data_IF_027225030346
#
_entry.id   IF_027225030346
#
_cell.length_a   1.000
_cell.length_b   1.000
_cell.length_c   1.000
_cell.angle_alpha   90.00
_cell.angle_beta   90.00
_cell.angle_gamma   90.00
#
_symmetry.space_group_name_H-M   'P 1'
#
loop_
_entity.id
_entity.type
_entity.pdbx_description
1 polymer ?
#
# COMPACT_ATOMS: atom_id res chain seq x y z
N UNK A 1 -86.36 19.15 39.34
CA UNK A 1 -85.59 18.59 40.54
C UNK A 1 -84.50 18.49 40.46
N UNK A 2 -83.23 19.72 41.29
CA UNK A 2 -83.14 20.25 42.51
C UNK A 2 -82.25 21.53 42.13
N UNK A 3 -82.29 22.28 43.12
CA UNK A 3 -82.26 23.78 43.60
C UNK A 3 -80.69 23.84 43.73
N UNK A 4 -79.70 25.60 43.42
CA UNK A 4 -78.90 25.83 43.78
C UNK A 4 -79.15 26.33 45.46
N UNK A 5 -78.35 26.44 45.74
CA UNK A 5 -78.18 27.47 46.44
C UNK A 5 -76.44 28.27 46.14
N UNK A 6 -76.98 29.72 46.22
CA UNK A 6 -75.49 31.10 46.56
C UNK A 6 -75.20 30.99 47.73
N UNK A 7 -73.84 31.04 47.96
CA UNK A 7 -73.17 32.13 48.53
C UNK A 7 -72.16 32.95 48.38
N UNK A 8 -72.15 34.17 48.73
CA UNK A 8 -71.75 35.20 47.97
C UNK A 8 -70.52 36.30 49.21
N UNK A 9 -69.35 36.41 48.67
CA UNK A 9 -68.54 37.81 49.30
C UNK A 9 -67.43 37.32 50.51
N UNK A 10 -66.66 38.96 50.76
CA UNK A 10 -66.05 39.50 50.00
C UNK A 10 -64.47 39.29 50.06
N UNK A 11 -63.72 39.82 49.07
CA UNK A 11 -62.77 40.48 49.44
C UNK A 11 -60.88 40.09 49.50
N UNK A 12 -60.22 40.62 48.34
CA UNK A 12 -58.91 40.89 48.93
C UNK A 12 -57.89 41.01 47.76
N UNK A 13 -57.43 41.75 47.21
CA UNK A 13 -56.57 42.00 45.92
C UNK A 13 -55.06 41.45 46.73
N UNK A 14 -54.54 40.28 46.87
CA UNK A 14 -53.32 40.46 46.86
C UNK A 14 -52.14 40.87 45.88
N UNK A 15 -51.43 41.66 46.34
CA UNK A 15 -50.50 42.37 44.99
C UNK A 15 -49.47 41.23 44.87
N UNK A 16 -49.26 40.96 44.20
CA UNK A 16 -47.59 39.87 43.55
C UNK A 16 -47.09 40.97 43.81
N UNK A 17 -46.15 40.21 45.46
CA UNK A 17 -44.57 40.28 45.91
C UNK A 17 -43.83 40.56 44.93
N UNK A 18 -43.46 40.88 44.15
CA UNK A 18 -41.91 40.85 43.37
C UNK A 18 -40.91 40.44 44.37
N UNK A 19 -40.99 38.96 44.59
CA UNK A 19 -39.94 38.80 45.70
C UNK A 19 -38.56 38.48 44.54
N UNK A 20 -37.75 39.32 45.06
CA UNK A 20 -36.26 38.86 43.92
C UNK A 20 -36.03 37.79 44.10
N UNK A 21 -35.96 37.19 43.19
CA UNK A 21 -35.65 35.40 43.14
C UNK A 21 -34.39 35.47 43.92
N UNK A 22 -34.09 34.23 45.59
CA UNK A 22 -33.28 34.42 46.34
C UNK A 22 -31.92 33.99 45.38
N UNK A 23 -30.85 34.60 46.55
CA UNK A 23 -29.85 34.62 45.73
C UNK A 23 -29.46 32.74 44.81
N UNK A 24 -30.12 31.85 45.39
CA UNK A 24 -29.82 30.07 45.02
C UNK A 24 -30.60 30.10 44.14
N UNK A 25 -31.81 31.26 43.95
CA UNK A 25 -32.61 30.45 42.59
C UNK A 25 -31.79 30.92 41.70
N UNK A 26 -31.26 31.88 41.58
CA UNK A 26 -30.83 32.81 40.36
C UNK A 26 -29.69 31.76 40.18
N UNK A 27 -28.71 31.60 41.34
CA UNK A 27 -27.56 30.50 41.04
C UNK A 27 -27.77 28.88 40.14
N UNK A 28 -29.07 28.51 40.36
CA UNK A 28 -29.85 27.39 40.03
C UNK A 28 -29.81 28.02 38.62
N UNK A 29 -30.75 28.73 38.43
CA UNK A 29 -31.54 29.07 36.83
C UNK A 29 -30.29 29.55 36.12
N UNK A 30 -28.74 30.03 36.44
CA UNK A 30 -27.32 30.02 35.77
C UNK A 30 -27.51 28.91 35.62
N UNK A 31 -27.02 27.51 36.41
CA UNK A 31 -26.23 26.46 36.29
C UNK A 31 -27.31 25.43 35.57
N UNK A 32 -28.84 25.47 35.57
CA UNK A 32 -29.66 25.28 34.89
C UNK A 32 -29.29 25.57 32.93
N UNK A 33 -29.21 26.58 32.86
CA UNK A 33 -29.24 27.58 31.58
C UNK A 33 -27.75 27.26 30.74
N UNK A 34 -26.67 27.42 31.77
CA UNK A 34 -25.53 26.52 31.56
C UNK A 34 -25.29 24.96 31.12
N UNK A 35 -25.77 24.33 31.96
CA UNK A 35 -25.99 22.78 31.85
C UNK A 35 -27.13 22.28 30.16
N UNK A 36 -28.19 23.33 30.27
CA UNK A 36 -29.00 23.46 28.88
C UNK A 36 -28.00 23.89 27.33
N UNK A 37 -27.45 24.80 27.98
CA UNK A 37 -26.42 25.51 26.35
C UNK A 37 -25.44 24.72 26.85
N UNK A 38 -24.75 24.04 27.33
CA UNK A 38 -23.87 22.68 27.02
C UNK A 38 -24.11 21.36 26.54
N UNK A 39 -25.46 21.12 27.18
CA UNK A 39 -26.39 19.89 26.58
C UNK A 39 -26.83 20.28 25.19
N UNK A 40 -26.98 21.76 24.68
CA UNK A 40 -27.46 22.15 23.12
C UNK A 40 -26.37 22.73 22.14
N UNK A 41 -24.93 22.19 22.42
CA UNK A 41 -24.26 22.09 21.74
C UNK A 41 -24.02 20.28 21.04
N UNK A 42 -24.90 20.51 19.85
CA UNK A 42 -24.68 19.36 18.88
C UNK A 42 -23.41 18.75 19.29
N UNK A 43 -22.66 17.23 19.80
CA UNK A 43 -21.48 17.19 19.64
C UNK A 43 -21.49 17.05 17.94
N UNK A 44 -20.51 17.54 17.47
CA UNK A 44 -19.92 18.03 15.85
C UNK A 44 -19.05 16.72 16.23
N UNK A 45 -19.78 15.88 15.82
CA UNK A 45 -18.32 14.34 15.57
C UNK A 45 -17.86 14.82 14.64
N UNK A 46 -16.39 15.60 14.88
CA UNK A 46 -15.43 15.73 14.15
C UNK A 46 -15.07 14.42 12.74
N UNK A 47 -15.34 14.30 11.90
CA UNK A 47 -15.25 13.29 11.04
C UNK A 47 -13.61 12.96 10.58
N UNK A 48 -13.35 12.17 11.44
CA UNK A 48 -11.52 11.94 11.56
C UNK A 48 -11.65 11.56 10.11
N UNK A 49 -10.64 12.43 9.44
CA UNK A 49 -9.84 12.41 8.08
C UNK A 49 -9.66 11.18 7.57
N UNK A 50 -10.07 10.05 6.73
CA UNK A 50 -9.78 9.14 6.88
C UNK A 50 -9.08 9.03 4.89
N UNK A 51 -8.41 8.04 4.49
CA UNK A 51 -7.80 7.87 2.79
C UNK A 51 -8.20 6.71 2.37
N UNK A 52 -8.58 6.58 1.63
CA UNK A 52 -8.42 5.30 0.48
C UNK A 52 -7.35 4.62 0.74
N UNK A 53 -6.81 4.07 1.82
CA UNK A 53 -5.90 3.68 2.08
C UNK A 53 -6.14 2.78 3.15
N UNK A 54 -5.66 1.52 2.81
CA UNK A 54 -5.71 0.48 3.94
C UNK A 54 -4.34 -0.91 4.16
N UNK A 55 -3.81 -0.44 4.92
CA UNK A 55 -2.57 -1.46 5.26
C UNK A 55 -2.89 -2.66 6.27
N UNK A 56 -2.63 -4.13 5.98
CA UNK A 56 -2.62 -5.11 6.99
C UNK A 56 -4.24 -5.00 7.59
N UNK A 57 -5.19 -4.35 6.93
CA UNK A 57 -6.84 -4.31 7.69
C UNK A 57 -6.47 -2.60 8.55
N UNK A 58 -5.79 -2.26 8.21
CA UNK A 58 -5.94 -0.64 9.11
C UNK A 58 -6.20 0.37 7.90
N UNK A 59 -7.23 0.99 8.23
CA UNK A 59 -7.66 2.25 7.85
C UNK A 59 -6.29 3.29 7.90
N UNK A 60 -5.77 4.03 7.09
CA UNK A 60 -4.70 5.24 7.40
C UNK A 60 -6.20 6.13 7.68
N UNK A 61 -5.80 6.74 8.59
CA UNK A 61 -6.54 8.29 9.13
C UNK A 61 -5.63 9.28 10.05
N UNK A 62 -6.08 10.43 9.95
CA UNK A 62 -5.34 11.73 10.24
C UNK A 62 -4.55 11.64 12.07
N UNK A 63 -5.23 10.73 12.61
CA UNK A 63 -4.68 10.27 13.82
C UNK A 63 -3.23 9.48 13.78
N UNK A 64 -3.30 8.46 12.68
CA UNK A 64 -2.30 7.12 12.68
C UNK A 64 -1.77 7.60 11.63
N UNK A 65 -1.54 8.45 10.74
CA UNK A 65 -1.06 9.09 9.37
C UNK A 65 0.60 8.60 9.47
N UNK A 66 0.98 9.35 10.43
CA UNK A 66 2.60 9.30 10.97
C UNK A 66 3.00 8.00 11.31
N UNK A 67 2.41 7.29 11.42
CA UNK A 67 2.59 5.92 11.84
C UNK A 67 1.31 5.01 11.85
N UNK A 68 1.38 4.26 11.31
CA UNK A 68 0.47 3.62 10.85
C UNK A 68 0.28 2.58 12.30
N UNK A 69 1.41 1.67 12.57
CA UNK A 69 1.23 0.39 13.52
C UNK A 69 2.09 1.08 14.84
N UNK A 70 2.24 2.11 14.81
CA UNK A 70 3.29 2.64 15.84
C UNK A 70 4.51 1.88 16.01
N UNK A 71 5.05 1.80 15.24
CA UNK A 71 6.25 1.18 14.84
C UNK A 71 7.00 1.53 13.79
N UNK A 72 6.86 3.00 13.26
CA UNK A 72 7.87 3.03 12.06
C UNK A 72 7.98 2.89 11.00
N UNK A 73 7.56 1.74 10.67
CA UNK A 73 7.55 1.40 9.45
C UNK A 73 6.67 1.51 8.38
N UNK A 74 5.68 2.03 8.60
CA UNK A 74 4.37 2.44 7.62
C UNK A 74 4.06 3.99 8.01
N UNK A 75 4.30 4.88 7.10
CA UNK A 75 3.52 6.05 7.33
C UNK A 75 3.12 6.83 6.08
N UNK A 76 2.25 7.83 6.17
CA UNK A 76 1.30 8.13 5.05
C UNK A 76 1.52 9.67 4.61
N UNK A 77 1.83 10.59 3.53
CA UNK A 77 1.97 11.95 3.33
C UNK A 77 0.77 12.10 2.55
N UNK A 78 -0.08 12.73 3.25
CA UNK A 78 -1.18 13.49 2.29
C UNK A 78 -0.99 14.47 1.19
N UNK A 79 0.44 15.61 1.56
CA UNK A 79 0.77 16.28 0.61
C UNK A 79 1.07 15.99 -0.29
N UNK A 80 1.94 15.10 -0.19
CA UNK A 80 2.51 14.57 -1.15
C UNK A 80 1.67 12.91 -1.96
N UNK A 81 0.70 12.54 -1.48
CA UNK A 81 0.27 11.67 -1.53
C UNK A 81 1.36 9.98 -1.73
N UNK A 82 2.20 9.99 -0.87
CA UNK A 82 3.30 9.03 -0.61
C UNK A 82 2.99 8.01 0.47
N UNK A 83 2.25 7.27 0.50
CA UNK A 83 2.85 5.87 1.33
C UNK A 83 4.24 5.25 1.36
N UNK A 84 5.04 5.86 2.30
CA UNK A 84 6.23 5.03 2.90
C UNK A 84 6.13 3.88 3.55
N UNK A 85 7.01 2.72 2.99
CA UNK A 85 7.38 1.62 3.44
C UNK A 85 8.77 1.42 3.85
N UNK A 86 9.71 1.22 5.42
CA UNK A 86 10.73 1.07 5.75
C UNK A 86 10.62 -0.55 6.24
N UNK A 87 11.27 -1.09 5.58
CA UNK A 87 11.35 -2.44 6.59
C UNK A 87 10.00 -3.32 6.96
N UNK A 88 9.19 -3.03 6.21
CA UNK A 88 7.71 -3.43 7.13
C UNK A 88 7.62 -4.63 6.52
N UNK A 89 7.12 -5.13 7.61
CA UNK A 89 6.73 -6.62 7.85
C UNK A 89 5.19 -6.89 7.77
N UNK A 90 4.38 -6.88 6.76
CA UNK A 90 3.16 -7.14 6.52
C UNK A 90 2.30 -8.19 6.48
N UNK A 91 0.91 -8.81 7.24
CA UNK A 91 0.49 -9.79 6.98
C UNK A 91 -1.01 -9.09 6.86
N UNK A 92 -1.96 -9.21 6.26
CA UNK A 92 -3.46 -9.04 5.81
C UNK A 92 -3.86 -9.25 7.46
N UNK A 93 -4.48 -8.51 8.62
CA UNK A 93 -4.69 -8.95 9.42
C UNK A 93 -6.27 -9.36 9.13
N UNK A 94 -5.94 -10.99 10.25
CA UNK A 94 -7.02 -12.56 9.51
C UNK A 94 -8.07 -12.08 11.01
N UNK A 95 -8.23 -11.45 11.88
CA UNK A 95 -9.46 -11.27 12.64
C UNK A 95 -10.60 -10.92 12.83
N UNK A 96 -11.69 -11.28 11.38
CA UNK A 96 -12.65 -11.02 11.03
C UNK A 96 -13.22 -12.43 11.01
N UNK A 97 -13.03 -13.00 12.25
CA UNK A 97 -13.97 -14.14 12.36
C UNK A 97 -14.73 -13.71 13.38
N UNK A 98 -15.87 -14.03 13.47
CA UNK A 98 -16.83 -13.67 14.66
C UNK A 98 -16.41 -14.78 15.68
N UNK A 99 -16.87 -15.08 16.95
CA UNK A 99 -16.90 -15.65 17.79
C UNK A 99 -17.10 -17.41 17.60
N UNK A 100 -17.66 -17.58 16.41
CA UNK A 100 -18.17 -18.76 15.97
C UNK A 100 -16.74 -19.29 14.85
N UNK A 101 -15.62 -18.44 14.55
CA UNK A 101 -14.81 -18.74 13.36
C UNK A 101 -15.39 -18.79 12.28
N UNK A 102 -16.67 -18.23 11.72
CA UNK A 102 -16.96 -17.75 10.89
C UNK A 102 -16.45 -16.34 10.33
N UNK A 103 -16.42 -16.08 8.76
CA UNK A 103 -16.25 -14.92 7.94
C UNK A 103 -17.99 -14.16 7.84
N UNK A 104 -18.00 -13.25 8.49
CA UNK A 104 -19.49 -12.51 8.34
C UNK A 104 -20.23 -12.81 6.74
N UNK A 105 -21.07 -13.24 7.13
CA UNK A 105 -22.38 -13.40 5.39
C UNK A 105 -22.15 -11.91 4.51
N UNK A 106 -21.37 -11.69 3.97
CA UNK A 106 -21.31 -10.52 3.40
C UNK A 106 -20.00 -9.69 3.27
N UNK A 107 -18.96 -10.50 3.68
CA UNK A 107 -17.42 -10.10 3.96
C UNK A 107 -16.16 -11.01 3.16
N UNK A 108 -17.16 -11.66 1.95
CA UNK A 108 -16.51 -12.04 0.99
C UNK A 108 -15.64 -11.31 -0.03
N UNK A 109 -15.31 -10.26 0.79
CA UNK A 109 -14.47 -9.34 0.11
C UNK A 109 -13.19 -10.15 0.03
N UNK A 110 -11.80 -9.46 -1.28
CA UNK A 110 -11.13 -9.98 -1.42
C UNK A 110 -9.91 -8.98 -0.42
N UNK A 111 -9.95 -9.83 0.46
CA UNK A 111 -8.88 -8.61 1.26
C UNK A 111 -7.09 -8.37 1.34
N UNK A 112 -6.75 -7.02 0.31
CA UNK A 112 -5.69 -7.56 -0.14
C UNK A 112 -4.27 -6.66 1.26
N UNK A 113 -3.77 -7.28 1.81
CA UNK A 113 -2.40 -6.95 2.31
C UNK A 113 -2.51 -5.05 2.12
N UNK A 114 -2.64 -4.59 1.05
CA UNK A 114 -3.08 -3.26 0.64
C UNK A 114 -3.93 -2.86 -0.61
N UNK A 115 -4.62 -1.87 0.33
CA UNK A 115 -6.06 -1.79 -0.85
C UNK A 115 -5.68 -0.28 -1.18
N UNK A 116 -5.64 0.26 -1.69
CA UNK A 116 -5.50 2.18 -2.37
C UNK A 116 -6.97 1.87 -3.59
N UNK A 117 -7.81 3.00 -3.12
CA UNK A 117 -8.13 3.72 -3.82
C UNK A 117 -8.51 5.28 -3.94
N UNK A 118 -7.21 5.81 -3.67
CA UNK A 118 -6.35 7.19 -3.76
C UNK A 118 -5.87 7.21 -5.13
N UNK A 119 -6.48 8.00 -6.23
CA UNK A 119 -6.33 8.46 -7.65
C UNK A 119 -4.58 8.09 -7.89
N UNK A 120 -3.69 9.08 -7.40
CA UNK A 120 -2.43 8.51 -7.85
C UNK A 120 -1.59 8.85 -6.30
N UNK A 121 -0.93 7.26 -6.22
CA UNK A 121 -0.14 7.31 -4.68
C UNK A 121 1.00 6.44 -5.50
N UNK A 122 2.02 7.38 -4.45
CA UNK A 122 3.57 6.92 -4.37
C UNK A 122 3.33 5.84 -3.39
N UNK A 123 4.30 4.84 -3.62
CA UNK A 123 4.33 3.89 -2.48
C UNK A 123 6.66 4.29 -2.37
N UNK A 124 7.03 4.33 -1.52
CA UNK A 124 7.96 4.76 -1.19
C UNK A 124 9.12 3.35 -0.51
N UNK A 125 9.62 3.09 -0.99
CA UNK A 125 10.16 1.82 -0.22
C UNK A 125 11.43 1.95 -0.20
N UNK A 126 11.82 1.92 1.08
CA UNK A 126 13.38 1.31 1.83
C UNK A 126 13.45 0.65 2.84
N UNK A 127 15.03 0.23 2.79
CA UNK A 127 14.95 -0.93 3.56
C UNK A 127 14.77 -2.49 2.33
N UNK A 128 14.46 -3.45 3.31
CA UNK A 128 13.76 -4.50 3.31
C UNK A 128 12.16 -4.82 3.24
N UNK A 129 11.14 -4.78 2.50
CA UNK A 129 9.94 -5.06 2.68
C UNK A 129 9.34 -6.16 2.91
N UNK A 130 8.59 -6.55 3.25
CA UNK A 130 7.70 -8.44 2.64
C UNK A 130 6.40 -8.06 3.92
N UNK A 131 5.94 -7.91 1.98
CA UNK A 131 4.33 -8.03 1.80
C UNK A 131 3.83 -9.63 1.95
N UNK A 132 2.93 -10.26 2.99
CA UNK A 132 2.45 -11.40 3.02
C UNK A 132 0.81 -11.41 3.14
N UNK A 133 -0.22 -11.84 2.07
CA UNK A 133 -1.29 -12.29 2.19
C UNK A 133 -1.85 -13.95 2.47
N UNK A 134 -2.33 -14.00 3.69
CA UNK A 134 -2.91 -15.20 4.10
C UNK A 134 -4.52 -15.50 2.96
N UNK A 135 -4.97 -15.91 2.05
CA UNK A 135 -5.50 -15.79 1.73
C UNK A 135 -7.52 -16.18 2.32
N UNK A 136 -8.06 -15.60 2.20
CA UNK A 136 -9.51 -15.88 2.82
C UNK A 136 -10.32 -16.05 2.18
N UNK A 137 -10.73 -15.92 0.84
CA UNK A 137 -11.25 -15.87 -0.55
C UNK A 137 -10.59 -16.28 -1.50
N UNK A 138 -10.94 -16.96 -2.47
CA UNK A 138 -10.91 -16.77 -3.92
C UNK A 138 -10.88 -15.30 -4.41
N UNK A 139 -9.90 -14.82 -5.14
CA UNK A 139 -9.68 -13.50 -5.74
C UNK A 139 -9.38 -12.83 -4.65
N UNK A 140 -8.68 -13.52 -3.24
CA UNK A 140 -7.78 -12.41 -2.49
C UNK A 140 -6.50 -11.93 -2.92
N UNK A 141 -6.07 -10.47 -2.81
CA UNK A 141 -5.45 -10.18 -3.54
C UNK A 141 -3.77 -9.88 -2.68
N UNK A 142 -2.61 -9.52 -3.27
CA UNK A 142 -1.57 -9.01 -1.97
C UNK A 142 -1.94 -7.35 -2.17
N UNK A 143 -1.93 -6.82 -3.30
CA UNK A 143 -2.03 -5.44 -3.38
C UNK A 143 -3.11 -5.12 -4.15
N UNK A 144 -3.76 -4.19 -4.16
CA UNK A 144 -4.94 -3.58 -5.23
C UNK A 144 -4.95 -2.12 -4.97
N UNK A 145 -4.80 -1.95 -6.60
CA UNK A 145 -5.21 -0.05 -6.52
C UNK A 145 -6.45 -0.16 -7.74
N UNK A 146 -7.48 0.13 -6.93
CA UNK A 146 -9.07 0.18 -7.28
C UNK A 146 -9.25 1.73 -7.60
N UNK A 147 -8.52 2.49 -8.34
CA UNK A 147 -9.13 4.16 -8.37
C UNK A 147 -9.83 4.45 -9.52
N UNK A 148 -10.00 3.73 -10.34
CA UNK A 148 -10.55 4.00 -12.25
C UNK A 148 -9.58 3.64 -12.78
N UNK A 149 -9.87 4.08 -14.11
CA UNK A 149 -9.21 3.53 -14.90
C UNK A 149 -7.83 4.43 -15.58
N UNK A 150 -8.34 5.94 -14.68
CA UNK A 150 -7.03 7.39 -15.08
C UNK A 150 -5.86 7.16 -13.69
N UNK A 151 -6.19 5.96 -13.05
CA UNK A 151 -4.93 5.95 -11.79
C UNK A 151 -3.76 5.71 -12.19
N UNK A 152 -2.49 6.41 -11.27
CA UNK A 152 -1.36 5.43 -11.23
C UNK A 152 -0.46 5.44 -10.08
N UNK A 153 -0.43 3.96 -9.61
CA UNK A 153 0.47 3.45 -8.60
C UNK A 153 1.88 3.49 -9.26
N UNK A 154 2.87 4.85 -8.57
CA UNK A 154 3.89 4.47 -8.30
C UNK A 154 4.71 3.79 -7.52
N UNK A 155 5.78 2.93 -7.86
CA UNK A 155 6.52 2.82 -6.96
C UNK A 155 8.52 3.24 -6.58
N UNK A 156 8.24 4.10 -5.42
CA UNK A 156 9.91 4.99 -5.67
C UNK A 156 11.06 4.53 -4.68
N UNK A 157 12.02 5.07 -4.81
CA UNK A 157 13.14 4.59 -3.27
C UNK A 157 14.07 3.41 -4.07
N UNK A 158 14.96 3.34 -2.79
CA UNK A 158 16.50 2.39 -3.54
C UNK A 158 15.98 0.96 -2.66
N UNK A 159 15.05 0.75 -1.80
CA UNK A 159 14.92 -0.37 -1.30
C UNK A 159 14.28 -1.66 -2.17
N UNK A 160 14.16 -2.72 -1.56
CA UNK A 160 13.42 -3.83 -1.96
C UNK A 160 11.70 -4.57 -1.33
N UNK A 161 11.15 -5.12 -2.33
CA UNK A 161 9.41 -5.16 -1.41
C UNK A 161 9.44 -6.42 -1.90
N UNK A 162 8.70 -7.52 -1.20
CA UNK A 162 8.15 -8.80 -1.97
C UNK A 162 6.86 -9.21 -1.05
N UNK A 163 6.37 -9.29 -2.47
CA UNK A 163 4.63 -9.68 -2.10
C UNK A 163 4.76 -10.99 -2.58
N UNK A 164 4.00 -11.60 -1.35
CA UNK A 164 3.74 -12.82 -1.44
C UNK A 164 2.69 -13.56 -0.46
N UNK A 165 2.79 -14.77 -0.95
CA UNK A 165 1.13 -15.43 -0.21
C UNK A 165 1.49 -16.35 0.60
N UNK A 166 1.29 -16.50 2.00
CA UNK A 166 1.23 -17.99 2.91
C UNK A 166 0.54 -18.92 2.27
N UNK A 167 0.97 -20.23 2.32
CA UNK A 167 0.23 -21.67 2.12
C UNK A 167 -0.93 -21.41 2.81
N UNK A 168 -1.77 -22.08 2.35
CA UNK A 168 -3.35 -21.99 2.91
C UNK A 168 -2.99 -23.49 3.76
N UNK A 169 -3.45 -23.57 4.97
CA UNK A 169 -3.76 -24.67 5.77
C UNK A 169 -4.75 -25.56 5.23
N UNK A 170 -5.88 -24.80 4.74
CA UNK A 170 -7.23 -26.02 4.01
C UNK A 170 -7.40 -25.63 3.22
N UNK A 171 -7.58 -26.53 1.84
CA UNK A 171 -8.83 -26.08 0.68
C UNK A 171 -9.77 -25.80 0.39
N UNK A 172 -10.30 -25.04 -0.49
CA UNK A 172 -11.90 -24.39 -0.18
C UNK A 172 -12.52 -26.08 -0.74
N UNK A 173 -13.16 -26.30 0.35
CA UNK A 173 -14.22 -27.51 -0.09
C UNK A 173 -15.32 -27.09 -1.48
N UNK A 174 -15.55 -25.66 -1.15
CA UNK A 174 -16.75 -25.60 -2.90
C UNK A 174 -15.98 -24.45 -3.77
N UNK A 175 -15.02 -23.82 -3.84
CA UNK A 175 -14.47 -23.47 -4.75
C UNK A 175 -13.23 -23.71 -4.97
N UNK A 176 -13.53 -24.91 -6.22
CA UNK A 176 -12.39 -26.11 -6.78
C UNK A 176 -11.49 -25.25 -7.23
N UNK A 177 -11.30 -23.68 -7.27
CA UNK A 177 -9.70 -22.80 -7.45
C UNK A 177 -9.92 -21.54 -7.07
N UNK A 178 -9.28 -20.91 -6.12
CA UNK A 178 -8.93 -19.43 -6.51
C UNK A 178 -8.15 -19.03 -7.20
N UNK A 179 -8.51 -17.79 -7.73
CA UNK A 179 -7.75 -16.97 -9.05
C UNK A 179 -7.11 -16.17 -7.63
N UNK A 180 -5.75 -16.26 -7.76
CA UNK A 180 -4.69 -15.42 -6.60
C UNK A 180 -4.75 -13.87 -7.21
N UNK A 181 -4.20 -12.87 -6.96
CA UNK A 181 -4.32 -12.06 -7.55
C UNK A 181 -2.80 -11.05 -6.65
N UNK A 182 -1.96 -10.93 -7.46
CA UNK A 182 -0.57 -10.50 -7.04
C UNK A 182 -0.74 -9.06 -6.48
N UNK A 183 -0.13 -8.00 -7.43
CA UNK A 183 -0.07 -6.94 -7.62
C UNK A 183 -1.21 -6.67 -8.32
N UNK A 184 -2.45 -5.93 -8.39
CA UNK A 184 -3.06 -5.86 -9.60
C UNK A 184 -3.70 -4.30 -9.50
N UNK A 185 -3.72 -3.58 -10.57
CA UNK A 185 -4.41 -2.05 -10.44
C UNK A 185 -5.28 -1.75 -11.61
N UNK A 186 -6.12 -0.76 -11.67
CA UNK A 186 -7.26 -0.82 -12.54
C UNK A 186 -6.56 0.44 -13.56
N UNK A 187 -5.54 1.11 -13.81
CA UNK A 187 -5.16 2.30 -13.81
C UNK A 187 -3.24 2.01 -14.21
N UNK A 188 -2.74 2.52 -14.32
CA UNK A 188 -1.07 2.65 -14.88
C UNK A 188 -0.38 2.41 -13.45
N UNK A 189 1.22 1.35 -13.63
CA UNK A 189 1.92 1.12 -12.76
C UNK A 189 3.19 1.83 -12.74
N UNK A 190 3.62 2.24 -12.43
CA UNK A 190 5.18 2.78 -12.75
C UNK A 190 6.32 2.37 -12.08
N UNK A 191 7.34 1.97 -12.30
CA UNK A 191 8.57 1.29 -11.58
C UNK A 191 9.80 2.06 -11.73
N UNK A 192 10.19 3.18 -10.78
CA UNK A 192 11.04 4.06 -10.41
C UNK A 192 12.36 4.03 -9.68
N UNK A 193 12.75 2.85 -9.37
CA UNK A 193 13.55 2.95 -8.26
C UNK A 193 14.11 1.73 -7.57
N UNK A 194 12.82 0.82 -7.00
CA UNK A 194 13.19 -0.20 -6.08
C UNK A 194 12.98 -1.73 -6.72
N UNK A 195 13.65 -2.64 -6.34
CA UNK A 195 13.53 -4.18 -6.59
C UNK A 195 12.23 -4.73 -6.25
N UNK A 196 11.27 -5.25 -6.98
CA UNK A 196 10.15 -5.57 -6.70
C UNK A 196 9.91 -6.92 -7.15
N UNK A 197 9.37 -7.85 -5.97
CA UNK A 197 9.11 -9.52 -6.25
C UNK A 197 7.87 -9.73 -5.89
N UNK A 198 7.12 -10.28 -6.58
CA UNK A 198 5.97 -10.96 -6.74
C UNK A 198 5.98 -12.27 -6.90
N UNK A 199 5.87 -12.75 -5.63
CA UNK A 199 6.14 -14.28 -5.44
C UNK A 199 4.44 -14.77 -5.72
N UNK A 200 4.30 -16.28 -6.05
CA UNK A 200 3.20 -16.77 -6.25
C UNK A 200 1.93 -16.46 -7.09
N UNK A 201 2.14 -15.42 -7.55
CA UNK A 201 1.31 -14.33 -8.43
C UNK A 201 1.57 -13.48 -9.61
N UNK A 202 0.91 -12.99 -10.22
CA UNK A 202 1.07 -11.91 -11.69
C UNK A 202 1.03 -10.20 -10.99
N UNK A 203 1.46 -9.77 -11.91
CA UNK A 203 1.27 -8.36 -11.60
C UNK A 203 0.48 -7.88 -13.05
N UNK A 204 -0.54 -7.26 -12.72
CA UNK A 204 -2.31 -6.85 -13.53
C UNK A 204 -1.97 -5.75 -13.74
N UNK A 205 -1.33 -4.58 -15.09
CA UNK A 205 -1.63 -3.44 -14.50
C UNK A 205 -2.30 -2.99 -16.45
N UNK A 206 -3.61 -3.01 -16.44
CA UNK A 206 -4.45 -3.04 -17.64
C UNK A 206 -3.63 -1.81 -18.46
N UNK A 207 -3.88 -0.55 -17.72
CA UNK A 207 -3.72 0.51 -18.58
C UNK A 207 -2.02 1.36 -18.74
N UNK A 208 -1.27 0.34 -18.41
CA UNK A 208 -0.15 0.18 -19.11
C UNK A 208 1.47 -0.08 -18.01
N UNK A 209 2.31 -0.88 -17.74
CA UNK A 209 3.24 -0.69 -17.15
C UNK A 209 4.73 0.22 -17.26
N UNK A 210 5.38 0.76 -16.38
CA UNK A 210 6.72 2.13 -16.82
C UNK A 210 7.37 1.46 -16.13
N UNK A 211 8.82 1.17 -16.69
CA UNK A 211 9.58 0.67 -15.29
C UNK A 211 11.29 1.61 -15.96
N UNK A 212 11.05 2.54 -14.95
CA UNK A 212 12.31 3.43 -15.42
C UNK A 212 13.75 3.00 -14.86
N UNK A 213 13.66 2.42 -13.58
CA UNK A 213 14.50 1.39 -13.18
C UNK A 213 14.55 0.69 -11.75
N UNK A 214 14.90 -0.24 -11.23
CA UNK A 214 14.73 -1.31 -10.47
C UNK A 214 14.42 -2.46 -11.38
N UNK A 215 14.76 -3.54 -10.30
CA UNK A 215 14.51 -5.37 -11.00
C UNK A 215 12.95 -5.43 -10.93
N UNK A 216 11.57 -5.69 -11.52
CA UNK A 216 10.47 -6.01 -11.17
C UNK A 216 10.96 -7.72 -11.72
N UNK A 217 10.17 -8.44 -11.00
CA UNK A 217 9.90 -9.65 -11.36
C UNK A 217 8.72 -10.50 -10.91
N UNK A 218 7.87 -10.57 -11.47
CA UNK A 218 6.49 -11.35 -11.08
C UNK A 218 6.55 -12.89 -11.52
N UNK A 219 6.17 -13.39 -10.62
CA UNK A 219 6.14 -15.12 -11.00
C UNK A 219 5.12 -15.66 -10.40
N UNK A 220 4.44 -16.04 -11.76
CA UNK A 220 3.18 -16.79 -11.21
C UNK A 220 3.26 -18.53 -11.43
N UNK A 221 3.69 -18.80 -10.24
CA UNK A 221 4.17 -20.41 -10.88
C UNK A 221 3.04 -21.62 -11.64
N UNK A 222 1.53 -21.30 -11.40
CA UNK A 222 0.36 -22.15 -11.28
C UNK A 222 -0.66 -21.10 -11.65
N UNK A 223 -1.70 -21.75 -12.35
CA UNK A 223 -3.03 -20.93 -12.55
C UNK A 223 -3.66 -22.10 -13.00
N UNK A 224 -5.17 -21.98 -12.84
CA UNK A 224 -6.44 -23.21 -13.31
C UNK A 224 -6.57 -23.07 -14.70
N UNK A 225 -6.60 -21.44 -14.95
CA UNK A 225 -7.47 -21.46 -16.53
C UNK A 225 -6.18 -20.45 -16.89
N UNK A 226 -5.71 -19.68 -16.31
CA UNK A 226 -4.20 -18.78 -16.89
C UNK A 226 -3.47 -18.73 -16.11
N UNK A 227 -2.13 -18.20 -16.37
CA UNK A 227 -1.03 -18.34 -15.45
C UNK A 227 -0.05 -16.74 -16.39
N UNK A 228 -0.34 -15.79 -16.08
CA UNK A 228 -0.07 -14.58 -16.53
C UNK A 228 1.41 -13.96 -15.54
N UNK A 229 2.61 -13.83 -15.91
CA UNK A 229 3.72 -13.25 -15.07
C UNK A 229 3.19 -11.65 -15.16
N UNK A 230 3.07 -10.82 -16.54
CA UNK A 230 3.20 -9.62 -16.29
C UNK A 230 1.99 -9.43 -17.34
N UNK A 231 0.94 -8.71 -17.16
CA UNK A 231 -0.41 -8.94 -18.06
C UNK A 231 -0.74 -7.39 -18.48
N UNK A 232 -0.31 -6.50 -19.79
CA UNK A 232 -1.13 -5.67 -19.39
C UNK A 232 -2.03 -5.53 -20.99
N UNK A 233 -3.24 -5.31 -21.33
CA UNK A 233 -3.97 -5.39 -22.17
C UNK A 233 -4.57 -4.13 -22.79
N UNK A 234 -4.64 -2.75 -21.79
CA UNK A 234 -5.39 -1.73 -22.81
C UNK A 234 -4.35 -0.43 -22.81
N UNK A 235 -2.87 -0.74 -22.55
CA UNK A 235 -1.42 0.33 -22.50
C UNK A 235 -0.72 -0.13 -22.86
N UNK A 236 0.36 1.22 -22.55
CA UNK A 236 1.97 0.77 -23.12
C UNK A 236 2.59 0.35 -22.16
N UNK A 237 3.77 -1.52 -23.00
CA UNK A 237 4.93 -1.32 -22.01
C UNK A 237 5.73 -0.73 -21.76
N UNK A 238 6.38 0.14 -21.48
CA UNK A 238 7.85 0.62 -21.62
C UNK A 238 8.69 0.64 -20.34
N UNK A 239 10.02 0.37 -21.09
CA UNK A 239 10.86 0.09 -20.21
C UNK A 239 12.08 1.17 -20.59
N UNK A 240 12.41 1.82 -19.83
CA UNK A 240 13.75 3.01 -19.98
C UNK A 240 15.08 2.18 -19.42
N UNK A 241 14.47 1.78 -18.35
CA UNK A 241 15.99 1.26 -17.70
C UNK A 241 15.42 0.08 -16.71
N UNK A 242 16.42 -0.47 -15.82
CA UNK A 242 16.26 -1.70 -14.84
C UNK A 242 15.51 -3.05 -15.64
N UNK A 243 15.18 -3.34 -14.94
CA UNK A 243 14.38 -5.20 -15.91
C UNK A 243 12.99 -5.39 -15.30
N UNK A 244 12.39 -5.74 -16.14
CA UNK A 244 11.12 -6.47 -16.21
C UNK A 244 10.49 -8.08 -16.88
N UNK A 245 10.73 -8.97 -16.01
CA UNK A 245 10.76 -10.50 -15.83
C UNK A 245 9.16 -10.88 -15.62
N UNK A 246 8.59 -11.62 -16.36
CA UNK A 246 7.05 -12.28 -16.34
C UNK A 246 7.62 -13.76 -16.21
N UNK A 247 7.46 -14.46 -14.73
CA UNK A 247 7.19 -15.95 -15.17
C UNK A 247 6.11 -16.36 -14.96
N UNK A 248 5.58 -16.88 -15.84
CA UNK A 248 4.53 -18.15 -15.59
C UNK A 248 4.41 -19.51 -15.78
N UNK A 249 4.33 -20.16 -14.48
CA UNK A 249 4.48 -22.15 -14.21
C UNK A 249 3.51 -22.72 -15.44
N UNK A 250 3.21 -23.64 -15.33
CA UNK A 250 2.16 -24.46 -15.50
C UNK A 250 0.66 -24.49 -15.42
N UNK A 251 0.16 -25.26 -16.19
CA UNK A 251 -1.08 -25.69 -15.99
C UNK A 251 -1.06 -26.66 -15.06
N UNK A 252 -2.14 -26.46 -13.96
CA UNK A 252 -2.98 -27.26 -12.82
C UNK A 252 -3.81 -28.25 -13.33
N UNK A 253 -3.54 -29.54 -13.45
CA UNK A 253 -4.25 -30.78 -13.83
C UNK A 253 -5.59 -30.70 -13.87
N UNK A 254 -6.37 -29.65 -13.85
CA UNK A 254 -7.82 -29.56 -13.41
C UNK A 254 -8.34 -29.56 -14.59
N UNK A 255 -8.30 -30.19 -16.00
CA UNK A 255 -9.70 -30.57 -16.86
C UNK A 255 -10.39 -29.62 -17.68
N UNK A 256 -10.11 -27.86 -16.79
CA UNK A 256 -10.60 -26.77 -17.29
C UNK A 256 -9.78 -26.50 -18.19
N UNK A 257 -9.90 -26.16 -20.00
CA UNK A 257 -9.62 -25.34 -21.20
C UNK A 257 -9.56 -24.11 -20.80
N UNK A 258 -8.06 -24.43 -19.71
CA UNK A 258 -7.62 -22.55 -19.58
C UNK A 258 -6.89 -21.98 -21.01
N UNK A 259 -6.98 -20.69 -21.39
CA UNK A 259 -6.40 -20.78 -22.96
C UNK A 259 -4.92 -20.03 -22.63
N UNK A 260 -4.30 -19.77 -21.76
CA UNK A 260 -2.98 -19.17 -21.88
C UNK A 260 -2.50 -19.05 -20.85
N UNK A 261 -1.10 -19.70 -20.68
CA UNK A 261 0.25 -19.67 -19.73
C UNK A 261 1.36 -18.92 -20.52
N UNK A 262 1.45 -17.12 -20.00
CA UNK A 262 2.36 -16.81 -20.71
C UNK A 262 3.37 -15.68 -20.23
N UNK A 263 4.37 -15.86 -20.05
CA UNK A 263 5.29 -15.17 -19.41
C UNK A 263 5.00 -13.20 -19.33
N UNK A 264 4.67 -12.94 -20.27
CA UNK A 264 4.15 -11.33 -20.94
C UNK A 264 3.04 -11.35 -21.67
N UNK A 265 2.02 -11.06 -21.03
CA UNK A 265 0.76 -10.63 -21.97
C UNK A 265 0.68 -9.17 -22.16
N UNK A 266 1.29 -8.38 -23.40
CA UNK A 266 1.20 -7.05 -23.94
C UNK A 266 0.48 -6.47 -25.31
N UNK A 267 -0.29 -6.09 -25.72
CA UNK A 267 -0.52 -5.76 -26.91
C UNK A 267 0.83 -5.24 -28.06
N UNK A 268 1.02 -6.03 -28.72
CA UNK A 268 2.31 -5.74 -29.58
C UNK A 268 2.76 -4.79 -30.22
N UNK A 269 2.12 -3.77 -30.35
CA UNK A 269 2.38 -2.56 -31.23
C UNK A 269 2.36 -1.76 -30.07
N UNK A 270 2.07 -1.55 -28.57
CA UNK A 270 2.40 -1.05 -27.40
C UNK A 270 3.38 -1.80 -26.60
N UNK A 271 4.25 -2.46 -26.70
CA UNK A 271 5.45 -2.49 -26.17
C UNK A 271 6.90 -1.52 -26.78
N UNK A 272 7.36 -0.86 -26.05
CA UNK A 272 8.65 0.25 -26.03
C UNK A 272 9.83 0.09 -25.04
N UNK A 273 10.62 -0.36 -25.86
CA UNK A 273 11.63 -0.88 -25.06
C UNK A 273 12.89 0.03 -25.50
N UNK A 274 13.47 1.14 -24.48
CA UNK A 274 14.20 2.73 -24.98
C UNK A 274 15.95 2.23 -23.94
N UNK A 275 15.62 1.36 -23.04
CA UNK A 275 16.74 0.86 -22.06
C UNK A 275 16.03 -0.32 -21.25
N UNK A 276 17.47 -1.06 -20.35
CA UNK A 276 16.87 -1.89 -19.93
C UNK A 276 16.69 -3.18 -20.54
N UNK A 277 15.77 -4.19 -19.81
CA UNK A 277 15.25 -5.66 -20.18
C UNK A 277 13.97 -5.70 -19.93
N UNK A 278 13.26 -6.36 -21.02
CA UNK A 278 12.03 -7.26 -21.05
C UNK A 278 12.59 -8.48 -20.97
N UNK A 279 12.03 -9.45 -20.34
CA UNK A 279 12.29 -11.07 -20.00
C UNK A 279 10.72 -11.71 -20.00
N UNK A 280 10.85 -12.69 -20.37
CA UNK A 280 9.52 -13.71 -20.55
C UNK A 280 9.89 -14.92 -20.55
N UNK A 281 9.37 -15.34 -19.48
CA UNK A 281 9.58 -17.27 -18.93
C UNK A 281 8.46 -17.83 -19.08
N UNK A 282 8.47 -18.46 -19.55
CA UNK A 282 7.29 -19.86 -19.24
C UNK A 282 6.86 -21.29 -19.98
N UNK A 283 6.33 -22.03 -19.42
CA UNK A 283 6.37 -23.45 -19.82
C UNK A 283 5.45 -23.36 -20.75
N UNK A 284 4.49 -22.71 -21.64
CA UNK A 284 4.19 -23.02 -22.36
C UNK A 284 4.39 -21.76 -23.67
N UNK A 285 4.08 -20.20 -22.94
CA UNK A 285 4.50 -19.03 -24.26
C UNK A 285 4.84 -18.42 -23.82
N UNK A 286 6.18 -18.00 -23.94
CA UNK A 286 6.61 -17.08 -23.68
C UNK A 286 6.01 -15.18 -23.49
N UNK A 287 5.65 -15.13 -24.58
CA UNK A 287 4.30 -13.70 -24.92
C UNK A 287 3.03 -14.21 -25.42
N UNK A 288 2.34 -13.40 -25.09
CA UNK A 288 0.75 -13.37 -25.77
C UNK A 288 0.43 -11.80 -25.96
N UNK A 289 -0.38 -11.51 -27.03
CA UNK A 289 -0.43 -12.37 -28.24
C UNK A 289 0.74 -12.88 -28.98
N UNK A 290 0.86 -12.72 -30.24
CA UNK A 290 2.14 -13.34 -30.96
C UNK A 290 2.21 -11.87 -31.05
N UNK A 291 4.29 -11.31 -31.26
CA UNK A 291 4.71 -10.08 -31.11
C UNK A 291 5.94 -10.71 -32.30
N UNK A 292 6.00 -9.24 -32.94
CA UNK A 292 7.01 -8.89 -33.45
C UNK A 292 8.08 -8.21 -33.11
N UNK A 293 9.47 -8.24 -33.42
CA UNK A 293 9.93 -6.89 -33.09
C UNK A 293 11.26 -6.56 -34.26
N UNK A 294 11.47 -4.90 -34.45
CA UNK A 294 11.97 -4.75 -35.37
C UNK A 294 13.68 -5.19 -35.05
N UNK A 295 14.62 -4.79 -35.86
CA UNK A 295 15.65 -5.29 -35.63
C UNK A 295 16.90 -4.54 -35.26
N UNK A 296 16.29 -3.39 -34.57
CA UNK A 296 16.70 -2.30 -33.94
C UNK A 296 16.98 -2.85 -32.31
N UNK A 297 16.07 -3.97 -32.14
CA UNK A 297 15.89 -4.83 -30.74
C UNK A 297 16.98 -6.38 -30.73
N UNK A 298 17.81 -6.54 -29.47
CA UNK A 298 18.44 -7.65 -29.63
C UNK A 298 17.74 -8.86 -28.71
N UNK A 299 17.13 -9.69 -29.51
CA UNK A 299 16.37 -10.60 -28.86
C UNK A 299 16.54 -11.72 -28.44
N UNK A 300 17.30 -12.32 -27.58
CA UNK A 300 17.60 -13.64 -27.32
C UNK A 300 16.28 -14.42 -26.79
N UNK A 301 16.48 -15.96 -27.63
CA UNK A 301 15.38 -17.03 -27.40
C UNK A 301 15.98 -18.44 -26.93
N UNK A 302 15.41 -19.20 -26.07
CA UNK A 302 15.36 -20.38 -25.82
C UNK A 302 14.11 -21.14 -25.45
N UNK A 303 14.62 -22.59 -25.84
CA UNK A 303 13.24 -23.54 -26.16
C UNK A 303 13.05 -24.11 -24.13
N UNK A 304 13.95 -23.75 -23.84
CA UNK A 304 14.04 -23.92 -22.58
C UNK A 304 13.61 -22.80 -21.64
N UNK A 305 13.21 -23.18 -20.56
CA UNK A 305 13.05 -21.89 -19.72
C UNK A 305 13.56 -21.00 -19.08
N UNK A 306 15.22 -21.39 -19.57
CA UNK A 306 16.15 -20.62 -18.55
C UNK A 306 16.97 -19.67 -19.60
N UNK A 307 18.21 -18.62 -19.13
CA UNK A 307 18.84 -18.30 -19.96
C UNK A 307 19.60 -19.08 -20.55
N UNK A 308 20.23 -19.88 -19.82
CA UNK A 308 21.79 -20.77 -20.16
C UNK A 308 21.32 -21.52 -21.59
N UNK A 309 22.48 -20.90 -22.89
CA UNK A 309 22.14 -21.97 -23.77
C UNK A 309 20.84 -20.75 -24.86
N UNK A 310 20.53 -19.51 -24.62
CA UNK A 310 19.67 -18.71 -25.52
C UNK A 310 20.65 -18.20 -26.72
N UNK A 311 19.96 -18.08 -27.71
CA UNK A 311 20.06 -17.74 -28.63
C UNK A 311 19.75 -16.44 -29.68
N UNK A 312 20.16 -15.45 -30.43
CA UNK A 312 19.75 -14.74 -30.92
C UNK A 312 18.69 -15.07 -31.99
N UNK A 313 17.35 -14.63 -32.01
CA UNK A 313 16.07 -14.81 -32.17
C UNK A 313 16.20 -14.88 -33.97
N UNK A 314 15.59 -15.94 -34.60
CA UNK A 314 15.91 -16.15 -36.02
C UNK A 314 14.62 -15.20 -36.40
N UNK A 315 13.86 -14.69 -35.76
CA UNK A 315 12.65 -13.88 -36.82
C UNK A 315 11.92 -14.46 -37.58
N UNK A 316 12.04 -15.76 -37.96
CA UNK A 316 11.13 -16.53 -38.85
C UNK A 316 10.12 -17.65 -37.73
N UNK A 317 10.58 -17.26 -36.69
CA UNK A 317 9.45 -18.12 -36.25
C UNK A 317 8.96 -17.16 -34.72
N UNK A 318 7.45 -17.02 -35.10
CA UNK A 318 6.46 -15.67 -34.29
C UNK A 318 6.65 -16.12 -32.78
N UNK A 319 7.01 -15.02 -31.89
CA UNK A 319 7.07 -14.75 -30.51
C UNK A 319 5.86 -14.82 -30.17
N UNK A 320 5.74 -16.08 -29.37
CA UNK A 320 4.33 -16.08 -28.93
C UNK A 320 2.95 -16.27 -29.27
N UNK A 321 3.23 -17.28 -30.26
CA UNK A 321 2.28 -18.16 -30.93
C UNK A 321 2.25 -19.92 -30.25
N UNK A 322 1.47 -20.16 -30.40
CA UNK A 322 0.71 -21.37 -29.73
C UNK A 322 1.87 -22.58 -30.20
N UNK A 323 1.99 -22.39 -31.53
CA UNK A 323 3.53 -23.27 -32.19
C UNK A 323 4.89 -22.81 -31.39
N UNK A 324 5.00 -21.88 -31.00
CA UNK A 324 6.54 -21.10 -31.05
C UNK A 324 7.38 -21.88 -29.73
N UNK A 325 8.43 -22.48 -29.67
CA UNK A 325 9.24 -23.54 -29.33
C UNK A 325 9.76 -22.52 -27.53
N UNK A 326 9.48 -21.53 -27.86
CA UNK A 326 10.40 -20.42 -27.19
C UNK A 326 9.72 -20.37 -26.12
N UNK A 327 10.67 -20.96 -24.93
CA UNK A 327 10.11 -20.81 -23.30
C UNK A 327 10.83 -19.46 -22.72
N UNK A 328 11.91 -18.93 -23.01
CA UNK A 328 12.33 -17.92 -22.57
C UNK A 328 12.76 -17.20 -23.48
N UNK A 329 12.56 -15.76 -22.92
CA UNK A 329 12.48 -14.56 -24.21
C UNK A 329 13.14 -13.39 -23.48
N UNK A 330 14.25 -12.29 -24.17
CA UNK A 330 14.77 -11.55 -23.23
C UNK A 330 14.45 -10.60 -24.35
N UNK A 331 14.31 -9.54 -24.30
CA UNK A 331 14.75 -8.59 -25.31
C UNK A 331 15.34 -6.97 -24.60
N UNK A 332 16.20 -6.26 -25.36
CA UNK A 332 16.80 -5.42 -25.11
C UNK A 332 17.09 -4.40 -26.19
N UNK A 333 17.53 -3.26 -25.98
CA UNK A 333 17.58 -2.45 -27.19
C UNK A 333 19.19 -2.82 -27.97
N UNK A 334 19.27 -3.27 -29.27
CA UNK A 334 20.44 -3.28 -29.91
C UNK A 334 21.20 -2.34 -29.87
N UNK A 335 23.05 -2.31 -29.17
CA UNK A 335 23.71 -1.57 -28.82
C UNK A 335 23.78 -0.53 -30.22
N UNK A 336 23.83 0.66 -30.20
CA UNK A 336 23.63 1.45 -31.14
C UNK A 336 25.05 1.35 -31.77
N UNK A 337 25.16 0.89 -33.50
CA UNK A 337 26.49 0.94 -34.07
C UNK A 337 27.34 1.94 -33.33
N UNK A 338 28.06 1.90 -32.84
CA UNK A 338 28.95 2.45 -32.55
C UNK A 338 29.38 3.24 -33.57
N UNK A 339 29.68 4.61 -33.46
CA UNK A 339 30.29 5.13 -34.68
C UNK A 339 31.91 4.20 -34.92
N UNK A 340 32.17 4.21 -36.31
CA UNK A 340 33.76 3.75 -36.27
C UNK A 340 34.52 4.62 -35.85
N UNK A 341 35.20 4.08 -34.86
CA UNK A 341 36.33 4.76 -34.36
C UNK A 341 37.04 4.76 -35.29
N UNK A 342 37.16 6.76 -34.65
CA UNK A 342 38.02 7.40 -35.19
C UNK A 342 39.43 7.02 -35.41
N UNK A 343 39.96 6.97 -36.42
CA UNK A 343 41.71 6.69 -36.46
C UNK A 343 42.22 6.99 -35.43
N UNK A 344 42.73 6.60 -34.36
CA UNK A 344 43.55 6.87 -33.44
C UNK A 344 44.97 7.21 -33.84
N UNK A 345 45.34 8.39 -33.80
CA UNK A 345 46.41 9.33 -34.51
C UNK A 345 47.62 9.02 -33.27
N UNK A 346 48.08 7.99 -33.48
CA UNK A 346 49.38 7.53 -32.10
C UNK A 346 50.32 9.40 -31.62
N UNK A 347 50.33 9.28 -30.68
CA UNK A 347 51.19 10.25 -30.36
C UNK A 347 52.05 9.73 -29.28
N UNK A 348 53.25 10.02 -29.66
CA UNK A 348 54.48 9.55 -28.66
C UNK A 348 54.14 9.73 -27.05
N UNK A 349 54.12 8.69 -26.18
CA UNK A 349 54.48 8.39 -24.99
C UNK A 349 55.57 9.14 -24.17
N UNK A 350 55.44 9.86 -23.34
CA UNK A 350 56.28 10.53 -22.60
C UNK A 350 56.46 9.85 -21.32
N UNK A 351 57.68 9.08 -20.38
CA UNK A 351 57.40 8.52 -19.46
C UNK A 351 57.58 9.63 -18.09
N UNK A 352 56.88 9.80 -16.95
CA UNK A 352 57.48 9.94 -15.71
C UNK A 352 56.25 9.84 -14.77
N UNK A 353 56.53 9.52 -13.56
CA UNK A 353 57.59 9.04 -12.73
C UNK A 353 56.70 8.90 -11.36
N UNK A 354 57.11 7.87 -10.66
CA UNK A 354 56.28 7.35 -9.58
C UNK A 354 56.76 8.32 -8.05
N UNK A 355 55.77 8.53 -7.23
CA UNK A 355 56.37 8.31 -5.90
C UNK A 355 54.63 8.70 -5.12
N UNK A 356 54.45 8.36 -3.65
CA UNK A 356 54.84 7.56 -2.85
C UNK A 356 53.59 7.90 -2.03
N UNK A 357 52.65 6.51 -1.37
CA UNK A 357 51.61 6.37 -0.71
C UNK A 357 51.57 6.58 0.69
N UNK A 358 50.40 7.28 1.10
CA UNK A 358 50.88 7.55 2.33
C UNK A 358 49.27 6.62 2.95
N UNK A 359 49.44 6.27 3.93
CA UNK A 359 48.32 5.02 5.24
C UNK A 359 48.12 5.94 5.75
N UNK A 360 46.36 5.98 6.32
CA UNK A 360 46.60 6.16 7.76
C UNK A 360 45.86 5.03 8.49
N UNK A 361 46.59 4.76 9.79
CA UNK A 361 46.36 4.24 10.89
C UNK A 361 44.76 3.71 11.12
N UNK A 362 44.81 2.38 11.63
CA UNK A 362 43.91 1.85 12.21
C UNK A 362 43.49 2.84 13.96
N UNK A 363 42.26 2.99 14.06
CA UNK A 363 41.92 3.54 15.50
C UNK A 363 40.94 2.83 16.01
N UNK A 364 41.29 1.86 17.24
CA UNK A 364 40.37 1.60 18.27
C UNK A 364 39.00 1.69 18.36
N UNK A 365 38.44 0.21 18.70
CA UNK A 365 37.36 -0.04 19.23
C UNK A 365 37.10 0.22 20.77
N UNK A 366 35.95 0.47 21.49
CA UNK A 366 35.51 0.72 22.81
C UNK A 366 34.67 -0.53 23.22
N UNK A 367 34.94 -0.99 24.63
CA UNK A 367 34.43 -2.33 24.98
C UNK A 367 32.79 -1.95 25.97
N UNK A 368 31.78 -2.47 25.81
CA UNK A 368 30.45 -2.13 25.98
C UNK A 368 29.86 -1.48 27.52
N UNK A 369 29.15 -0.46 27.43
CA UNK A 369 28.80 -0.20 28.86
C UNK A 369 27.55 -0.64 29.16
N UNK A 370 27.01 -1.42 30.52
CA UNK A 370 26.43 -1.81 30.78
C UNK A 370 25.00 -0.83 31.09
N UNK A 371 23.98 -1.18 31.21
CA UNK A 371 22.81 -0.18 31.09
C UNK A 371 21.97 -1.06 31.92
N UNK A 372 21.10 -0.75 33.07
CA UNK A 372 20.54 -0.42 34.18
C UNK A 372 19.01 -1.04 33.62
N UNK A 373 18.32 -2.33 34.27
CA UNK A 373 16.56 -2.79 34.40
C UNK A 373 16.15 -1.21 35.10
N UNK A 374 15.10 -0.88 33.81
CA UNK A 374 13.98 -0.45 34.83
C UNK A 374 13.36 -0.81 35.42
N UNK A 375 12.99 -0.07 36.94
CA UNK A 375 12.02 -0.19 37.99
C UNK A 375 10.79 -0.23 37.78
N UNK A 376 9.42 -0.88 37.68
CA UNK A 376 8.49 -1.34 37.67
C UNK A 376 7.77 0.07 38.35
N UNK A 377 6.99 0.91 37.32
CA UNK A 377 6.69 2.41 38.47
C UNK A 377 4.45 1.75 38.18
N UNK A 378 4.38 1.71 39.67
CA UNK A 378 3.44 2.10 40.11
C UNK A 378 2.16 2.84 39.78
N UNK A 379 0.69 1.79 38.30
CA UNK A 379 0.00 2.48 37.43
C UNK A 379 -1.35 3.35 38.58
N UNK A 380 -1.12 3.68 39.77
CA UNK A 380 -1.88 4.60 40.22
C UNK A 380 -1.44 5.70 40.26
N UNK A 381 0.05 5.95 40.20
CA UNK A 381 0.79 7.05 40.18
C UNK A 381 0.21 8.51 38.71
N UNK A 382 -0.10 7.15 37.85
CA UNK A 382 -0.31 8.44 36.51
C UNK A 382 -1.77 8.79 36.60
N UNK A 383 -2.88 7.75 36.74
CA UNK A 383 -4.32 8.77 37.28
C UNK A 383 -4.64 9.69 38.08
N UNK A 384 -3.60 10.26 39.06
CA UNK A 384 -3.49 11.04 39.60
C UNK A 384 -2.91 12.50 39.35
N UNK A 385 -1.93 12.13 38.43
CA UNK A 385 -1.26 13.46 37.69
C UNK A 385 -2.36 13.68 36.04
N UNK A 386 -2.27 12.89 35.81
CA UNK A 386 -3.44 12.96 34.52
C UNK A 386 -5.04 13.76 35.18
N UNK A 387 -5.72 13.61 36.37
CA UNK A 387 -6.41 14.64 36.79
C UNK A 387 -6.25 15.90 37.44
N UNK A 388 -5.13 15.75 38.11
CA UNK A 388 -4.78 17.65 38.23
C UNK A 388 -4.16 18.15 36.94
N UNK A 389 -3.47 17.63 36.43
CA UNK A 389 -3.73 18.28 34.86
C UNK A 389 -4.75 18.66 34.11
N UNK A 390 -5.70 17.92 33.95
CA UNK A 390 -7.26 18.22 33.44
C UNK A 390 -7.72 19.17 34.14
N UNK A 391 -7.66 19.39 35.42
CA UNK A 391 -8.55 20.15 36.61
C UNK A 391 -7.58 21.57 36.52
N UNK A 392 -6.26 21.84 36.24
CA UNK A 392 -5.59 23.05 36.24
C UNK A 392 -5.76 23.42 34.72
N UNK A 393 -5.84 22.52 34.05
CA UNK A 393 -6.68 23.32 32.70
C UNK A 393 -7.90 23.32 32.47
N UNK A 394 -8.68 22.96 33.46
CA UNK A 394 -10.19 23.47 33.31
C UNK A 394 -10.60 24.65 34.06
N UNK A 395 -9.21 24.87 35.28
CA UNK A 395 -9.63 26.30 35.56
C UNK A 395 -8.77 27.23 35.17
N UNK A 396 -8.08 27.09 34.21
CA UNK A 396 -7.73 27.79 33.13
C UNK A 396 -8.36 28.83 32.12
N UNK A 397 -9.79 27.90 32.04
CA UNK A 397 -10.77 28.72 31.08
C UNK A 397 -10.96 30.29 31.25
N UNK A 398 -10.82 31.28 30.54
CA UNK A 398 -10.91 32.65 31.14
C UNK A 398 -12.57 33.03 31.51
N UNK A 399 -13.20 32.42 30.56
CA UNK A 399 -15.01 32.09 31.16
C UNK A 399 -15.44 31.74 32.64
N UNK A 400 -14.44 30.70 32.96
CA UNK A 400 -14.97 29.71 34.34
C UNK A 400 -14.20 30.97 35.41
N UNK A 401 -13.15 31.90 34.89
CA UNK A 401 -12.15 32.53 35.96
C UNK A 401 -13.31 33.58 36.25
N UNK A 402 -14.38 34.17 35.08
CA UNK A 402 -15.28 35.42 35.11
C UNK A 402 -15.92 35.32 35.55
N UNK A 403 -16.80 33.64 36.11
CA UNK A 403 -18.29 33.27 36.55
C UNK A 403 -18.03 33.00 38.27
N UNK A 404 -16.12 32.82 38.62
CA UNK A 404 -16.14 32.56 40.01
C UNK A 404 -16.07 33.70 40.76
N UNK A 405 -15.42 34.50 39.67
CA UNK A 405 -15.36 35.91 40.20
C UNK A 405 -16.45 37.14 40.72
N UNK A 406 -17.39 36.63 39.58
CA UNK A 406 -18.71 37.23 39.75
C UNK A 406 -19.31 36.43 40.58
N UNK A 407 -19.45 35.02 41.38
CA UNK A 407 -19.96 34.80 42.18
C UNK A 407 -19.48 34.87 44.02
N UNK A 408 -18.34 35.53 43.79
CA UNK A 408 -17.54 36.02 45.34
C UNK A 408 -17.61 37.48 45.62
N UNK A 409 -18.31 37.96 44.79
CA UNK A 409 -18.82 39.25 44.98
C UNK A 409 -20.32 39.67 44.87
#
# INVERSE_FOLDING_TARGET
MYTSPNFRAPGVPISPRSGRPSMIARVCAIIASIALALGLVPAAVAEEQTWGIWVAGTQVTAANKDDVFRNNTVRFDPDSATLYLNSARLLNAQDIEDENGRIPEGKWDQVPTISITEKNLTLHITGDNRILNKPTSPGSGILFHKAGPDSTLTFTGDGSITFSRLPREKPYEYFHVPVYRGVETEGQTKFAGPNVLIEDSGLSSPRGITVAAGDVVAHYPSGYRSATGVSVWDGDLRISGGSLTGIAGSKSNSGYSGDSYAGVSAVPDRIFITGGKLIAISTEIAFRPTVTFPETYKVLVNEKNTAEGAKPWDRTTPLGDKGSPYKFVQIELADSPQPPAEPTTSAPSTTATESPTTQPTESANPTPTTTSTPKESDPNSDLVGFLRSLLSKVLEFPLLKSLLSFLWK
#
